data_IF_360322147575
#
_entry.id   IF_360322147575
#
_cell.length_a   1.000
_cell.length_b   1.000
_cell.length_c   1.000
_cell.angle_alpha   90.00
_cell.angle_beta   90.00
_cell.angle_gamma   90.00
#
_symmetry.space_group_name_H-M   'P 1'
#
loop_
_entity.id
_entity.type
_entity.pdbx_description
1 polymer ?
#
# COMPACT_ATOMS: atom_id res chain seq x y z
N UNK A 1 -14.12 0.02 -12.00
CA UNK A 1 -13.19 0.64 -12.68
C UNK A 1 -11.56 0.40 -11.33
N UNK A 2 -10.70 0.48 -12.14
CA UNK A 2 -8.86 0.31 -11.37
C UNK A 2 -8.56 1.45 -10.31
N UNK A 3 -9.20 2.73 -11.20
CA UNK A 3 -9.13 3.99 -10.46
C UNK A 3 -10.08 4.01 -9.12
N UNK A 4 -11.57 3.00 -9.14
CA UNK A 4 -12.06 3.16 -7.99
C UNK A 4 -11.41 2.47 -6.58
N UNK A 5 -10.22 1.50 -6.75
CA UNK A 5 -9.12 1.13 -6.26
C UNK A 5 -8.25 1.81 -5.41
N UNK A 6 -8.13 2.05 -6.64
CA UNK A 6 -6.77 3.33 -6.59
C UNK A 6 -7.05 4.45 -5.14
N UNK A 7 -8.23 5.28 -5.53
CA UNK A 7 -9.23 5.84 -4.60
C UNK A 7 -9.63 5.72 -3.39
N UNK A 8 -10.35 4.25 -3.25
CA UNK A 8 -10.54 3.85 -2.19
C UNK A 8 -9.08 3.53 -1.08
N UNK A 9 -7.73 3.65 -1.58
CA UNK A 9 -6.75 3.07 -0.70
C UNK A 9 -6.67 4.16 -0.71
N UNK A 10 -6.49 5.25 -1.22
CA UNK A 10 -6.04 6.41 -1.01
C UNK A 10 -6.61 7.46 0.07
N UNK A 11 -8.13 7.31 -0.25
CA UNK A 11 -9.16 7.79 0.74
C UNK A 11 -8.90 7.21 2.23
N UNK A 12 -8.96 5.81 2.77
CA UNK A 12 -8.06 5.24 4.09
C UNK A 12 -7.35 5.79 4.40
N UNK A 13 -6.21 5.61 3.75
CA UNK A 13 -5.02 6.65 4.03
C UNK A 13 -5.40 7.87 4.09
N UNK A 14 -5.62 8.75 3.63
CA UNK A 14 -6.01 10.00 4.37
C UNK A 14 -6.53 10.01 5.27
N UNK A 15 -7.67 9.43 5.43
CA UNK A 15 -8.44 9.66 6.76
C UNK A 15 -8.14 8.94 7.55
N UNK A 16 -7.59 8.07 7.66
CA UNK A 16 -6.47 7.64 8.77
C UNK A 16 -4.97 8.08 9.19
N UNK A 17 -4.44 9.27 8.66
CA UNK A 17 -3.35 9.65 9.01
C UNK A 17 -3.81 11.08 9.56
N UNK A 18 -2.80 11.60 10.74
CA UNK A 18 -2.83 12.48 11.46
C UNK A 18 -3.00 13.99 10.58
N UNK A 19 -3.73 15.15 11.52
CA UNK A 19 -4.00 16.32 10.24
C UNK A 19 -3.10 17.42 9.88
N UNK A 20 -1.58 16.87 10.73
CA UNK A 20 -0.64 17.66 10.02
C UNK A 20 0.26 17.17 9.13
N UNK A 21 -0.39 15.68 8.79
CA UNK A 21 0.51 15.28 7.10
C UNK A 21 0.34 16.22 5.91
N UNK A 22 1.47 16.29 5.64
CA UNK A 22 1.24 16.76 3.91
C UNK A 22 1.70 15.70 2.54
N UNK A 23 2.62 14.98 2.98
CA UNK A 23 3.00 13.59 2.31
C UNK A 23 2.38 12.09 3.06
N UNK A 24 2.48 11.15 2.32
CA UNK A 24 2.28 9.74 2.97
C UNK A 24 2.54 9.04 2.59
N UNK A 25 3.83 7.97 2.81
CA UNK A 25 4.52 6.95 2.10
C UNK A 25 4.23 5.64 2.84
N UNK A 26 3.74 4.96 2.29
CA UNK A 26 3.08 3.44 3.31
C UNK A 26 3.36 2.22 2.19
N UNK A 27 4.16 1.53 2.59
CA UNK A 27 4.64 0.12 1.98
C UNK A 27 3.50 -0.89 2.19
N UNK A 28 3.64 -1.59 1.37
CA UNK A 28 1.96 -3.12 1.49
C UNK A 28 2.60 -4.37 0.52
N UNK A 29 2.96 -5.13 1.50
CA UNK A 29 3.54 -6.44 1.00
C UNK A 29 2.72 -7.17 1.47
N UNK A 30 1.93 -8.27 0.50
CA UNK A 30 1.06 -9.50 0.57
C UNK A 30 2.20 -10.68 0.67
N UNK A 31 1.71 -11.54 1.21
CA UNK A 31 2.23 -12.78 1.12
C UNK A 31 2.04 -13.78 -0.22
N UNK A 32 2.51 -14.68 -0.63
CA UNK A 32 2.35 -15.32 -1.86
C UNK A 32 1.18 -15.95 -2.11
N UNK A 33 0.72 -16.61 -0.67
CA UNK A 33 -0.31 -16.81 -0.62
C UNK A 33 -1.88 -16.12 -1.23
N UNK A 34 -1.63 -15.03 -0.67
CA UNK A 34 -2.65 -14.03 -0.44
C UNK A 34 -3.53 -14.14 0.93
N UNK A 35 -2.94 -14.43 1.60
CA UNK A 35 -3.98 -15.11 3.30
C UNK A 35 -2.96 -13.84 4.37
N UNK A 36 -1.88 -13.46 3.96
CA UNK A 36 -0.97 -12.42 5.02
C UNK A 36 -0.44 -11.71 4.33
N UNK A 37 -0.01 -9.70 5.34
CA UNK A 37 -0.03 -8.89 4.71
C UNK A 37 0.94 -7.69 5.84
N UNK A 38 1.88 -7.25 5.03
CA UNK A 38 2.90 -6.60 6.16
C UNK A 38 2.76 -5.18 5.61
N UNK A 39 2.90 -3.90 6.73
CA UNK A 39 2.44 -2.93 5.76
C UNK A 39 3.51 -2.08 7.00
N UNK A 40 4.29 -0.71 6.27
CA UNK A 40 4.60 0.15 7.20
C UNK A 40 3.77 1.10 6.80
N UNK A 41 3.86 2.52 7.77
CA UNK A 41 2.66 3.27 7.64
C UNK A 41 3.44 5.03 7.86
N UNK A 42 3.82 5.10 7.13
CA UNK A 42 4.74 6.78 7.59
C UNK A 42 4.49 8.06 6.26
N UNK A 43 4.38 9.32 7.47
CA UNK A 43 4.06 10.34 6.83
C UNK A 43 5.06 11.36 7.15
N UNK A 44 5.11 12.43 6.48
CA UNK A 44 5.53 13.68 6.37
C UNK A 44 4.77 15.00 6.92
N UNK A 45 5.30 15.70 7.93
CA UNK A 45 4.74 17.31 8.32
C UNK A 45 5.33 17.97 7.62
N UNK A 46 4.43 19.10 8.09
CA UNK A 46 4.96 20.29 7.42
C UNK A 46 5.99 20.87 7.24
N UNK A 47 6.79 20.23 8.55
CA UNK A 47 8.41 20.13 8.89
C UNK A 47 9.48 19.40 7.86
N UNK A 48 8.87 19.16 7.43
CA UNK A 48 9.53 17.55 6.49
C UNK A 48 9.82 16.45 7.76
N UNK A 49 9.70 16.39 8.40
CA UNK A 49 9.96 15.08 9.53
C UNK A 49 8.79 14.06 9.21
N UNK A 50 9.99 13.22 9.09
CA UNK A 50 9.52 11.71 9.26
C UNK A 50 8.12 10.76 10.23
N UNK A 51 7.47 10.73 9.97
CA UNK A 51 6.64 10.02 11.01
C UNK A 51 5.84 8.76 11.08
N UNK A 52 5.90 7.66 11.82
CA UNK A 52 4.73 6.77 11.51
C UNK A 52 3.71 7.18 12.19
N UNK A 53 2.61 6.49 11.66
CA UNK A 53 1.29 6.93 11.72
C UNK A 53 0.89 4.76 12.31
N UNK A 54 -0.40 4.92 13.63
CA UNK A 54 -0.84 3.18 13.40
C UNK A 54 -2.79 3.58 12.75
N UNK A 55 -3.25 2.99 11.54
CA UNK A 55 -4.21 2.96 11.08
C UNK A 55 -4.71 2.03 12.00
N UNK A 56 -6.39 1.98 12.65
CA UNK A 56 -7.22 1.64 13.21
C UNK A 56 -6.64 0.21 12.67
N UNK A 57 -7.34 -1.32 13.21
CA UNK A 57 -7.30 -2.54 12.37
C UNK A 57 -8.47 -2.39 11.49
N UNK A 58 -9.51 -1.75 11.45
CA UNK A 58 -10.62 -2.11 10.51
C UNK A 58 -10.25 -1.39 8.81
N UNK A 59 -9.05 -0.37 9.28
CA UNK A 59 -8.57 0.46 8.01
C UNK A 59 -7.50 -0.14 7.22
N UNK A 60 -7.01 -1.17 8.02
CA UNK A 60 -5.67 -1.84 7.24
C UNK A 60 -6.19 -2.89 7.00
N UNK A 61 -7.26 -3.73 7.57
CA UNK A 61 -7.73 -5.37 6.38
C UNK A 61 -8.30 -4.35 5.33
N UNK A 62 -9.35 -3.39 5.63
CA UNK A 62 -10.01 -2.30 4.25
C UNK A 62 -8.76 -2.30 2.87
N UNK A 63 -7.61 -1.99 3.47
CA UNK A 63 -6.77 -2.15 2.42
C UNK A 63 -6.46 -3.51 2.22
N UNK A 64 -5.90 -4.38 2.95
CA UNK A 64 -5.40 -5.45 2.56
C UNK A 64 -6.55 -5.77 1.44
N UNK A 65 -7.58 -6.03 1.67
CA UNK A 65 -9.20 -6.75 0.67
C UNK A 65 -9.44 -5.79 -0.73
N UNK A 66 -9.08 -4.80 -0.54
CA UNK A 66 -9.09 -3.85 -1.45
C UNK A 66 -7.55 -4.30 -2.84
N UNK A 67 -6.29 -4.36 -1.51
CA UNK A 67 -5.14 -4.70 -2.98
C UNK A 67 -5.71 -6.06 -3.49
N UNK A 68 -6.36 -7.04 -2.78
CA UNK A 68 -6.30 -8.20 -3.20
C UNK A 68 -7.67 -8.31 -4.71
N UNK A 69 -8.77 -7.53 -3.84
CA UNK A 69 -9.40 -6.85 -5.38
C UNK A 69 -8.51 -6.51 -6.53
N UNK A 70 -7.19 -5.47 -6.79
CA UNK A 70 -6.25 -4.82 -7.14
C UNK A 70 -5.94 -5.92 -8.31
N UNK A 71 -5.25 -6.92 -7.68
CA UNK A 71 -4.29 -7.78 -7.89
C UNK A 71 -5.08 -9.33 -9.04
N UNK A 72 -6.37 -9.33 -8.09
CA UNK A 72 -7.56 -9.74 -9.05
C UNK A 72 -8.10 -9.14 -10.44
N UNK A 73 -7.98 -7.41 -10.37
CA UNK A 73 -8.28 -7.02 -11.64
C UNK A 73 -7.09 -6.79 -12.74
N UNK A 74 -5.81 -7.00 -12.17
CA UNK A 74 -4.48 -6.97 -13.13
C UNK A 74 -4.40 -8.40 -13.98
N UNK A 75 -5.15 -9.62 -13.19
CA UNK A 75 -5.17 -11.22 -13.77
C UNK A 75 -6.25 -11.02 -14.64
N UNK A 76 -7.31 -10.48 -14.29
CA UNK A 76 -8.91 -10.80 -15.17
C UNK A 76 -8.68 -10.33 -16.28
N UNK A 77 -8.19 -8.91 -16.29
CA UNK A 77 -7.56 -8.01 -17.18
C UNK A 77 -6.29 -8.53 -18.09
N UNK A 78 -5.53 -9.53 -17.71
CA UNK A 78 -4.35 -9.37 -18.37
C UNK A 78 -3.44 -8.59 -18.83
N UNK A 79 -3.68 -7.57 -17.22
CA UNK A 79 -2.49 -6.58 -17.05
C UNK A 79 -0.92 -6.61 -16.80
N UNK A 80 -0.87 -7.82 -16.29
CA UNK A 80 0.30 -8.35 -16.21
C UNK A 80 1.08 -9.05 -17.52
N UNK A 81 0.49 -8.91 -18.37
CA UNK A 81 0.78 -9.45 -19.76
C UNK A 81 1.64 -10.74 -19.84
N UNK A 82 1.28 -11.52 -18.95
CA UNK A 82 1.69 -12.58 -18.54
C UNK A 82 2.87 -13.14 -17.53
N UNK A 83 3.21 -12.20 -17.13
CA UNK A 83 4.52 -11.52 -16.18
C UNK A 83 3.87 -12.30 -14.61
N UNK A 84 4.38 -12.79 -13.52
CA UNK A 84 3.85 -12.76 -12.23
C UNK A 84 3.65 -11.41 -11.94
N UNK A 85 2.65 -11.32 -11.11
CA UNK A 85 1.54 -10.58 -10.41
C UNK A 85 2.85 -9.62 -9.66
N UNK A 86 2.82 -8.33 -9.06
CA UNK A 86 3.61 -7.94 -8.53
C UNK A 86 3.06 -8.28 -6.62
N UNK A 87 4.31 -8.36 -6.02
CA UNK A 87 4.16 -8.70 -4.56
C UNK A 87 3.12 -7.71 -3.90
N UNK A 88 3.92 -6.46 -3.32
CA UNK A 88 3.32 -5.49 -3.45
C UNK A 88 3.94 -4.27 -3.67
N UNK A 89 3.41 -2.64 -2.91
CA UNK A 89 3.46 -1.46 -4.06
C UNK A 89 3.62 -0.86 -2.48
N UNK A 90 4.62 0.37 -2.80
CA UNK A 90 4.93 1.81 -2.33
C UNK A 90 3.65 2.74 -2.79
N UNK A 91 2.94 3.09 -1.92
CA UNK A 91 1.71 3.81 -2.48
C UNK A 91 2.61 5.26 -1.59
N UNK A 92 2.75 6.57 -2.44
CA UNK A 92 2.51 7.68 -2.03
C UNK A 92 1.18 8.27 -2.78
N UNK A 93 1.40 9.37 -1.44
CA UNK A 93 0.19 10.55 -1.57
C UNK A 93 0.26 11.37 -1.15
N UNK A 94 0.82 12.59 -2.26
CA UNK A 94 0.99 14.13 -1.79
C UNK A 94 -0.18 14.60 -1.54
N UNK A 95 -1.03 14.72 -0.81
CA UNK A 95 -2.02 15.74 0.34
C UNK A 95 -2.14 16.81 -0.31
N UNK A 96 -1.66 17.72 -0.19
CA UNK A 96 -1.30 19.19 -1.21
C UNK A 96 -2.05 18.91 -2.47
N UNK A 97 -1.34 18.68 -2.99
CA UNK A 97 -1.53 18.21 -4.82
C UNK A 97 -2.76 17.42 -4.30
N UNK A 98 -3.17 16.54 -4.19
CA UNK A 98 -4.40 15.35 -4.05
C UNK A 98 -3.95 13.85 -5.65
N UNK A 99 -2.55 14.21 -5.16
CA UNK A 99 -1.53 12.94 -6.00
C UNK A 99 -1.67 11.94 -5.30
N UNK A 100 -1.42 10.79 -6.08
CA UNK A 100 -1.28 9.64 -5.60
C UNK A 100 -0.25 8.45 -6.73
N UNK A 101 0.44 8.14 -6.23
CA UNK A 101 1.63 7.42 -7.04
C UNK A 101 1.36 5.58 -6.27
N UNK A 102 1.39 4.72 -7.46
CA UNK A 102 1.47 3.42 -6.91
C UNK A 102 2.83 2.95 -7.85
N UNK A 103 4.09 2.73 -6.51
CA UNK A 103 4.88 1.58 -7.14
C UNK A 103 4.98 0.14 -6.84
N UNK A 104 4.66 -0.41 -7.74
CA UNK A 104 3.97 -2.09 -7.85
C UNK A 104 5.94 -2.63 -7.28
N UNK A 105 5.88 -3.75 -6.41
CA UNK A 105 7.33 -3.94 -6.28
C UNK A 105 6.98 -5.71 -6.62
N UNK A 106 7.86 -6.26 -7.46
CA UNK A 106 7.89 -7.97 -7.51
C UNK A 106 8.80 -8.23 -6.89
N UNK A 107 9.44 -8.68 -5.72
CA UNK A 107 10.33 -8.85 -4.38
C UNK A 107 10.19 -8.58 -3.56
N UNK A 108 9.85 -8.97 -2.68
CA UNK A 108 9.44 -9.13 -0.52
C UNK A 108 10.32 -7.28 -0.62
N UNK A 109 9.94 -6.84 -0.31
CA UNK A 109 10.84 -5.74 0.44
C UNK A 109 10.18 -5.40 1.60
N UNK A 110 9.51 -5.53 2.14
CA UNK A 110 8.78 -6.21 4.14
C UNK A 110 9.25 -7.24 4.51
N UNK A 111 9.47 -7.75 5.68
CA UNK A 111 8.75 -8.70 6.34
C UNK A 111 7.77 -8.94 6.54
N UNK A 112 7.38 -10.30 6.20
CA UNK A 112 6.30 -10.99 6.66
C UNK A 112 5.92 -10.46 7.88
N UNK A 113 7.30 -11.50 8.79
CA UNK A 113 7.12 -11.71 10.42
C UNK A 113 8.26 -11.38 10.86
N UNK A 114 8.06 -11.36 12.17
CA UNK A 114 9.48 -11.45 13.03
C UNK A 114 10.62 -12.32 12.87
N UNK A 115 11.89 -12.51 12.56
CA UNK A 115 12.70 -12.82 11.94
C UNK A 115 12.76 -13.60 10.47
N UNK A 116 11.87 -12.68 10.02
CA UNK A 116 11.98 -13.38 8.24
C UNK A 116 13.22 -11.94 7.77
N UNK A 117 14.08 -13.09 7.68
CA UNK A 117 15.47 -12.69 6.85
C UNK A 117 14.52 -12.39 5.40
N UNK A 118 15.03 -11.03 4.73
CA UNK A 118 14.40 -10.98 3.52
C UNK A 118 15.21 -11.77 2.46
N UNK A 119 15.00 -12.24 1.92
CA UNK A 119 15.48 -13.45 0.53
C UNK A 119 14.98 -13.48 -0.37
N UNK A 120 15.18 -13.47 -1.57
CA UNK A 120 14.69 -13.69 -2.58
C UNK A 120 14.01 -14.64 -3.06
#
# INVERSE_FOLDING_TARGET
>A
MIDDLYNKIGQILVVSCPDDAVKIVTGIQIAKEDDAVSYYFNYFDNKNNKKEFKPVSKARDDIFYTMLELKKYFIDNNLTNGKPIWAGCIVEIDIKNSKINFEFKYERFIPLFEGDDLKD
#
